data_IF_373493835611
#
_entry.id   IF_373493835611
#
_cell.length_a   1.000
_cell.length_b   1.000
_cell.length_c   1.000
_cell.angle_alpha   90.00
_cell.angle_beta   90.00
_cell.angle_gamma   90.00
#
_symmetry.space_group_name_H-M   'P 1'
#
loop_
_entity.id
_entity.type
_entity.pdbx_description
1 polymer ?
#
# COMPACT_ATOMS: atom_id res chain seq x y z
N UNK A 1 13.91 -38.57 -19.06
CA UNK A 1 15.29 -38.09 -20.21
C UNK A 1 14.69 -36.71 -21.28
N UNK A 2 13.87 -36.87 -21.60
CA UNK A 2 12.94 -35.33 -22.37
C UNK A 2 12.99 -34.18 -21.39
N UNK A 3 12.91 -34.57 -19.72
CA UNK A 3 13.00 -33.44 -19.18
C UNK A 3 14.49 -32.74 -18.63
N UNK A 4 15.19 -33.43 -18.49
CA UNK A 4 16.71 -32.92 -18.49
C UNK A 4 17.42 -32.29 -19.75
N UNK A 5 17.01 -32.78 -20.89
CA UNK A 5 17.11 -31.75 -22.11
C UNK A 5 16.45 -30.49 -22.02
N UNK A 6 15.24 -30.06 -21.59
CA UNK A 6 14.68 -28.72 -21.48
C UNK A 6 15.55 -27.96 -20.42
N UNK A 7 15.52 -28.88 -18.85
CA UNK A 7 16.47 -27.76 -17.97
C UNK A 7 18.20 -27.78 -18.25
N UNK A 8 19.02 -28.28 -19.57
CA UNK A 8 19.90 -28.29 -20.16
C UNK A 8 20.05 -26.88 -20.84
N UNK A 9 18.62 -26.75 -21.55
CA UNK A 9 18.70 -25.21 -22.59
C UNK A 9 18.37 -24.41 -22.04
N UNK A 10 17.82 -24.38 -21.06
CA UNK A 10 16.82 -23.21 -20.09
C UNK A 10 18.39 -22.53 -19.76
N UNK A 11 19.67 -23.79 -18.97
CA UNK A 11 20.94 -23.45 -18.49
C UNK A 11 22.10 -22.49 -19.11
N UNK A 12 21.84 -23.12 -20.31
CA UNK A 12 22.87 -22.49 -21.44
C UNK A 12 22.04 -21.61 -22.33
N UNK A 13 20.99 -21.21 -22.30
CA UNK A 13 20.51 -19.73 -22.45
C UNK A 13 20.44 -18.50 -21.74
N UNK A 14 20.16 -19.32 -20.74
CA UNK A 14 20.86 -17.82 -19.18
C UNK A 14 22.23 -17.54 -19.50
N UNK A 15 23.08 -18.84 -19.34
CA UNK A 15 24.32 -18.53 -19.32
C UNK A 15 25.04 -17.74 -20.55
N UNK A 16 24.26 -17.63 -21.46
CA UNK A 16 24.77 -16.97 -22.79
C UNK A 16 24.38 -15.40 -22.92
N UNK A 17 23.11 -15.06 -22.07
CA UNK A 17 22.77 -14.09 -21.97
C UNK A 17 23.50 -13.07 -20.91
N UNK A 18 23.85 -13.76 -19.64
CA UNK A 18 24.92 -13.00 -18.81
C UNK A 18 26.07 -12.65 -19.68
N UNK A 19 26.64 -13.61 -20.55
CA UNK A 19 28.07 -13.52 -20.92
C UNK A 19 27.79 -12.28 -21.77
N UNK A 20 26.66 -12.06 -22.68
CA UNK A 20 26.58 -11.03 -23.11
C UNK A 20 25.85 -10.05 -22.88
N UNK A 21 25.70 -9.73 -22.11
CA UNK A 21 25.40 -8.07 -20.95
C UNK A 21 26.89 -7.72 -20.08
N UNK A 22 27.28 -9.12 -19.87
CA UNK A 22 28.38 -8.36 -19.15
C UNK A 22 29.95 -7.85 -19.79
N UNK A 23 29.52 -7.61 -21.07
CA UNK A 23 30.76 -7.19 -22.18
C UNK A 23 30.65 -5.88 -23.06
N UNK A 24 29.75 -4.89 -22.73
CA UNK A 24 29.49 -3.35 -22.90
C UNK A 24 30.44 -2.61 -22.19
N UNK A 25 31.78 -2.57 -22.08
CA UNK A 25 32.33 -1.29 -21.20
C UNK A 25 32.50 -0.68 -23.21
N UNK A 26 32.55 0.63 -23.00
CA UNK A 26 33.29 1.42 -23.46
C UNK A 26 32.91 3.31 -23.51
N UNK A 27 33.73 4.04 -23.33
CA UNK A 27 34.23 5.26 -22.46
C UNK A 27 33.37 6.32 -23.49
N UNK A 28 33.13 7.53 -22.69
CA UNK A 28 32.67 8.58 -23.24
C UNK A 28 32.65 9.41 -22.58
N UNK A 29 33.78 10.45 -22.39
CA UNK A 29 34.12 11.91 -21.69
C UNK A 29 32.90 13.04 -21.75
N UNK A 30 32.47 13.80 -21.35
CA UNK A 30 32.78 14.86 -21.01
C UNK A 30 31.56 15.71 -21.74
N UNK A 31 30.26 16.54 -20.94
CA UNK A 31 30.66 18.01 -21.03
C UNK A 31 29.80 18.98 -20.10
N UNK A 32 30.01 19.55 -19.03
CA UNK A 32 29.68 20.41 -18.61
C UNK A 32 28.51 21.34 -19.56
N UNK A 33 27.59 22.43 -19.75
CA UNK A 33 26.92 23.42 -19.65
C UNK A 33 25.63 23.76 -18.98
N UNK A 34 26.53 24.76 -17.73
CA UNK A 34 25.71 25.79 -17.28
C UNK A 34 24.62 26.37 -17.80
N UNK A 35 23.39 26.74 -17.42
CA UNK A 35 22.56 27.74 -17.80
C UNK A 35 21.89 28.32 -16.79
N UNK A 36 22.48 28.89 -15.73
CA UNK A 36 21.36 30.33 -15.19
C UNK A 36 20.77 31.16 -15.43
N UNK A 37 19.89 31.27 -15.13
CA UNK A 37 18.88 32.68 -14.56
C UNK A 37 18.02 33.72 -15.53
N UNK A 38 16.74 33.95 -15.32
CA UNK A 38 16.41 35.08 -14.90
C UNK A 38 14.73 34.85 -14.96
N UNK A 39 14.19 34.89 -14.12
CA UNK A 39 13.46 36.20 -13.18
C UNK A 39 12.29 36.86 -14.50
N UNK A 40 10.87 37.01 -13.98
CA UNK A 40 10.44 37.36 -12.73
C UNK A 40 8.90 38.04 -13.03
N UNK A 41 7.67 37.17 -11.95
CA UNK A 41 6.56 38.30 -11.57
C UNK A 41 5.54 38.85 -12.82
N UNK A 42 4.83 38.17 -12.47
CA UNK A 42 3.15 39.43 -12.45
C UNK A 42 1.77 37.87 -11.85
N UNK A 43 1.81 38.43 -10.02
CA UNK A 43 0.83 38.92 -9.98
C UNK A 43 -1.08 38.88 -10.20
N UNK A 44 -2.05 38.69 -9.70
CA UNK A 44 -3.03 38.86 -8.97
C UNK A 44 -4.08 39.28 -9.85
N UNK A 45 -5.15 38.62 -10.01
CA UNK A 45 -6.59 38.73 -9.62
C UNK A 45 -7.74 38.31 -9.59
N UNK A 46 -8.47 38.13 -8.44
CA UNK A 46 -9.52 37.55 -7.52
C UNK A 46 -10.80 38.18 -7.93
N UNK A 47 -11.46 37.96 -8.79
CA UNK A 47 -12.97 38.01 -9.21
C UNK A 47 -13.86 36.88 -8.41
N UNK A 48 -14.82 37.21 -7.78
CA UNK A 48 -16.21 36.87 -6.69
C UNK A 48 -16.65 36.66 -7.17
N UNK A 49 -18.19 35.84 -7.37
CA UNK A 49 -19.55 35.31 -7.96
C UNK A 49 -20.29 35.48 -6.87
N UNK A 50 -20.95 36.63 -6.56
CA UNK A 50 -21.78 35.70 -5.46
C UNK A 50 -23.38 35.43 -6.15
N UNK A 51 -23.79 34.65 -5.92
CA UNK A 51 -24.87 34.33 -6.51
C UNK A 51 -26.44 33.97 -4.90
N UNK A 52 -27.08 34.96 -5.26
CA UNK A 52 -28.04 35.33 -4.38
C UNK A 52 -29.47 33.86 -4.25
N UNK A 53 -30.36 34.45 -2.96
CA UNK A 53 -31.14 33.02 -2.53
C UNK A 53 -32.18 33.55 -3.06
N UNK A 54 -33.42 32.43 -3.38
CA UNK A 54 -34.86 32.70 -3.62
C UNK A 54 -34.86 30.98 -3.07
N UNK A 55 -35.48 31.06 -2.02
CA UNK A 55 -36.62 29.54 -1.65
C UNK A 55 -38.08 30.02 -1.65
N UNK A 56 -39.19 28.84 -1.95
CA UNK A 56 -40.52 28.83 -0.61
C UNK A 56 -40.68 27.22 -0.34
N UNK A 57 -40.95 27.53 0.58
CA UNK A 57 -41.05 26.19 1.69
C UNK A 57 -41.89 25.35 1.33
N UNK A 58 -41.56 23.94 2.14
CA UNK A 58 -43.05 23.11 2.26
C UNK A 58 -42.27 22.43 4.17
N UNK A 59 -43.22 22.49 4.63
CA UNK A 59 -42.75 22.36 5.90
C UNK A 59 -43.55 20.63 6.06
N UNK A 60 -43.22 20.12 6.73
CA UNK A 60 -43.92 19.00 7.62
C UNK A 60 -42.83 18.38 8.86
N UNK A 61 -43.24 17.89 10.23
CA UNK A 61 -42.79 18.39 11.14
C UNK A 61 -42.58 17.16 11.53
N UNK A 62 -41.33 16.95 12.41
CA UNK A 62 -41.19 16.30 13.77
C UNK A 62 -40.23 16.57 14.74
N UNK A 63 -40.99 16.34 16.44
CA UNK A 63 -41.23 16.94 17.50
C UNK A 63 -39.65 16.10 18.02
N UNK A 64 -38.96 16.94 18.87
CA UNK A 64 -38.21 16.33 20.05
C UNK A 64 -37.03 15.31 19.94
N UNK A 65 -36.36 15.47 20.19
CA UNK A 65 -35.22 14.66 20.90
C UNK A 65 -33.90 16.12 21.09
N UNK A 66 -33.79 16.79 21.47
CA UNK A 66 -33.24 17.83 21.89
C UNK A 66 -32.22 17.81 22.95
N UNK A 67 -31.57 16.90 23.79
CA UNK A 67 -31.22 16.96 25.08
C UNK A 67 -29.99 16.16 25.10
N UNK A 68 -29.68 14.40 24.48
CA UNK A 68 -29.00 13.80 24.35
C UNK A 68 -27.75 13.63 23.23
N UNK A 69 -27.95 14.94 22.39
CA UNK A 69 -27.24 15.41 21.52
C UNK A 69 -25.93 16.33 21.83
N UNK A 70 -26.04 17.35 22.98
CA UNK A 70 -25.28 18.50 23.48
C UNK A 70 -24.07 17.64 24.06
N UNK A 71 -24.31 16.29 25.07
CA UNK A 71 -22.89 15.83 25.65
C UNK A 71 -21.92 14.95 25.17
N UNK A 72 -22.39 14.38 23.98
CA UNK A 72 -22.01 13.94 23.09
C UNK A 72 -21.01 14.65 22.13
N UNK A 73 -21.59 15.85 21.33
CA UNK A 73 -20.65 16.99 20.62
C UNK A 73 -19.89 17.59 21.22
N UNK A 74 -19.71 17.78 22.72
CA UNK A 74 -18.90 18.16 23.70
C UNK A 74 -17.51 17.74 24.35
N UNK A 75 -18.04 16.33 24.26
CA UNK A 75 -16.67 15.23 24.36
C UNK A 75 -15.62 14.92 23.20
N UNK A 76 -16.72 14.95 22.05
CA UNK A 76 -16.03 15.10 20.50
C UNK A 76 -15.56 16.28 20.20
N UNK A 77 -15.73 17.40 20.66
CA UNK A 77 -15.08 18.50 20.43
C UNK A 77 -13.90 19.08 21.08
N UNK A 78 -13.82 18.64 22.63
CA UNK A 78 -12.44 18.68 23.19
C UNK A 78 -11.24 17.22 22.67
N UNK A 79 -11.82 15.81 22.20
CA UNK A 79 -10.72 15.30 21.85
C UNK A 79 -9.92 16.27 20.52
N UNK A 80 -10.83 16.79 19.82
CA UNK A 80 -10.41 17.88 18.11
C UNK A 80 -9.72 18.64 18.22
N UNK A 81 -9.45 19.47 19.29
CA UNK A 81 -8.21 20.20 19.39
C UNK A 81 -6.31 20.42 19.91
N UNK A 82 -6.30 19.18 20.19
CA UNK A 82 -4.82 19.25 20.46
C UNK A 82 -4.01 17.80 19.60
N UNK A 83 -4.87 16.66 19.07
CA UNK A 83 -4.66 16.09 18.24
C UNK A 83 -4.73 16.17 16.64
N UNK A 84 -5.10 17.43 16.33
CA UNK A 84 -6.10 17.85 15.22
C UNK A 84 -5.70 17.50 13.75
N UNK A 85 -4.42 17.06 13.72
CA UNK A 85 -3.67 16.56 12.53
C UNK A 85 -2.76 15.49 12.91
N UNK A 86 -2.77 14.70 13.91
CA UNK A 86 -1.36 13.80 14.00
C UNK A 86 -1.53 12.85 13.05
N UNK A 87 -2.95 12.07 13.04
CA UNK A 87 -2.89 10.97 12.05
C UNK A 87 -3.23 11.11 10.65
N UNK A 88 -3.31 12.56 10.13
CA UNK A 88 -2.44 12.68 8.70
C UNK A 88 -0.89 12.89 8.52
N UNK A 89 -0.03 12.84 9.69
CA UNK A 89 1.36 12.99 9.51
C UNK A 89 1.77 11.10 9.71
N UNK A 90 2.70 11.18 8.59
CA UNK A 90 3.27 9.78 8.44
C UNK A 90 4.47 9.84 9.86
N UNK A 91 4.13 7.82 10.50
CA UNK A 91 4.44 7.66 11.20
C UNK A 91 6.05 7.67 11.27
N UNK A 92 6.64 8.15 12.12
CA UNK A 92 8.42 8.77 12.52
C UNK A 92 8.91 7.39 11.41
N UNK A 93 8.82 6.06 12.24
CA UNK A 93 9.43 5.09 11.62
C UNK A 93 9.54 4.94 9.93
N UNK A 94 8.38 5.25 9.67
CA UNK A 94 8.11 5.22 8.25
C UNK A 94 8.36 6.06 6.86
N UNK A 95 8.54 7.58 7.57
CA UNK A 95 8.50 9.05 7.10
C UNK A 95 9.50 8.99 5.80
N UNK A 96 10.83 8.41 5.99
CA UNK A 96 11.39 8.70 4.59
C UNK A 96 11.43 7.62 3.08
N UNK A 97 10.63 6.54 4.03
CA UNK A 97 10.10 5.28 2.94
C UNK A 97 8.87 6.09 2.18
N UNK A 98 7.99 6.63 2.87
CA UNK A 98 6.92 7.18 2.38
C UNK A 98 7.32 8.28 1.26
N UNK A 99 7.48 8.99 1.75
CA UNK A 99 8.31 9.90 1.11
C UNK A 99 8.93 9.70 -0.19
N UNK A 100 9.47 8.58 -0.23
CA UNK A 100 10.41 8.75 -1.65
C UNK A 100 9.60 7.79 -2.48
N UNK A 101 8.61 6.48 -1.63
CA UNK A 101 7.46 5.93 -2.62
C UNK A 101 6.66 6.68 -3.04
N UNK A 102 6.15 7.76 -2.79
CA UNK A 102 4.96 8.53 -3.10
C UNK A 102 5.64 9.72 -4.09
N UNK A 103 6.85 9.89 -3.67
CA UNK A 103 7.66 10.46 -5.03
C UNK A 103 7.05 10.31 -6.20
N UNK A 104 6.82 11.35 -7.05
CA UNK A 104 5.99 11.27 -8.59
C UNK A 104 7.63 10.88 -9.72
N UNK A 105 8.55 11.56 -9.54
CA UNK A 105 9.60 11.40 -10.15
C UNK A 105 11.09 11.33 -8.87
N UNK A 106 11.33 10.32 -9.01
CA UNK A 106 12.06 9.61 -8.03
C UNK A 106 13.72 9.58 -9.02
N UNK A 107 14.79 10.57 -8.50
CA UNK A 107 16.50 10.99 -9.04
C UNK A 107 17.21 8.75 -8.62
N UNK A 108 17.73 8.92 -9.74
CA UNK A 108 19.06 8.07 -9.03
C UNK A 108 19.18 7.66 -7.53
N UNK A 109 19.76 8.81 -7.31
CA UNK A 109 20.06 8.65 -6.06
C UNK A 109 18.79 8.51 -4.57
N UNK A 110 17.34 8.37 -4.92
CA UNK A 110 16.39 8.43 -4.62
C UNK A 110 15.70 6.76 -4.67
N UNK A 111 16.18 6.47 -5.76
CA UNK A 111 16.00 5.07 -5.96
C UNK A 111 17.06 4.26 -5.25
N UNK A 112 18.19 4.95 -4.98
CA UNK A 112 19.25 3.61 -4.34
C UNK A 112 18.89 3.74 -3.01
N UNK A 113 18.31 5.40 -2.67
CA UNK A 113 18.22 5.39 -0.93
C UNK A 113 17.01 4.52 -0.99
N UNK A 114 15.81 4.41 -1.71
CA UNK A 114 14.89 3.58 -1.26
C UNK A 114 14.95 2.01 -1.08
N UNK A 115 16.25 2.21 -2.24
CA UNK A 115 16.49 0.39 -2.51
C UNK A 115 17.17 0.24 -0.98
N UNK A 116 17.78 0.84 -0.12
CA UNK A 116 18.69 0.94 1.28
C UNK A 116 17.90 0.17 2.15
N UNK A 117 16.73 1.50 2.47
CA UNK A 117 15.25 1.73 3.17
C UNK A 117 14.78 -0.03 3.00
N UNK A 118 14.68 -1.00 1.68
CA UNK A 118 14.29 -2.10 1.88
C UNK A 118 15.11 -3.05 2.19
N UNK A 119 16.27 -2.60 2.22
CA UNK A 119 17.54 -3.60 2.40
C UNK A 119 17.35 -4.31 4.27
N UNK A 120 16.87 -2.79 5.29
CA UNK A 120 16.75 -2.85 6.42
C UNK A 120 15.97 -3.29 7.33
N UNK A 121 16.13 -4.09 8.17
CA UNK A 121 15.32 -4.94 9.28
C UNK A 121 14.33 -4.22 9.80
N UNK A 122 14.59 -2.71 10.40
CA UNK A 122 14.20 -2.06 11.02
C UNK A 122 12.68 -1.84 10.60
N UNK A 123 12.72 -1.35 9.53
CA UNK A 123 11.12 -1.37 9.00
C UNK A 123 9.94 -2.33 9.10
N UNK A 124 10.86 -3.85 8.87
CA UNK A 124 9.60 -4.96 9.07
C UNK A 124 10.04 -4.99 10.70
N UNK A 125 10.62 -4.48 11.43
CA UNK A 125 10.50 -4.62 13.17
C UNK A 125 9.13 -3.79 13.33
N UNK A 126 9.29 -2.23 12.73
CA UNK A 126 8.00 -1.67 13.54
C UNK A 126 7.21 -1.86 12.80
N UNK A 127 6.99 -2.26 11.30
CA UNK A 127 6.05 -2.67 11.12
C UNK A 127 5.11 -4.11 12.02
N UNK A 128 6.30 -4.88 12.23
CA UNK A 128 5.73 -6.04 13.63
C UNK A 128 5.32 -5.57 14.44
N UNK A 129 5.90 -4.77 15.35
CA UNK A 129 5.30 -3.97 16.35
C UNK A 129 3.78 -3.17 16.56
N UNK A 130 3.31 -2.99 15.29
CA UNK A 130 2.76 -2.40 14.79
C UNK A 130 1.31 -2.81 15.01
N UNK A 131 1.47 -4.15 13.56
CA UNK A 131 0.22 -4.80 13.14
C UNK A 131 0.19 -5.83 14.45
N UNK A 132 1.18 -6.44 15.19
CA UNK A 132 0.99 -7.58 15.65
C UNK A 132 0.58 -7.02 17.70
N UNK A 133 0.40 -5.55 17.52
CA UNK A 133 -0.54 -4.41 18.56
C UNK A 133 -1.17 -5.35 19.00
N UNK A 134 -1.93 -5.96 20.71
CA UNK A 134 -3.01 -6.16 20.93
C UNK A 134 -4.10 -4.82 20.83
N UNK A 135 -5.34 -5.08 20.12
CA UNK A 135 -6.17 -3.68 20.23
C UNK A 135 -7.11 -4.19 21.06
N UNK A 136 -7.00 -3.12 22.23
CA UNK A 136 -7.89 -3.21 23.58
C UNK A 136 -9.04 -2.08 23.86
N UNK A 137 -8.94 -0.79 22.57
CA UNK A 137 -9.56 0.36 22.51
C UNK A 137 -11.07 -0.69 21.91
N UNK A 138 -12.05 0.43 22.48
CA UNK A 138 -12.97 0.09 21.80
C UNK A 138 -13.53 0.41 20.52
N UNK A 139 -13.39 2.04 20.61
CA UNK A 139 -13.17 2.68 18.90
C UNK A 139 -12.57 2.89 18.51
N UNK A 140 -12.00 3.31 17.36
CA UNK A 140 -11.43 3.66 16.05
C UNK A 140 -10.71 5.07 16.74
N UNK A 141 -9.08 4.56 16.91
CA UNK A 141 -8.09 6.08 16.86
C UNK A 141 -7.69 5.80 15.08
N UNK A 142 -8.01 7.11 14.98
CA UNK A 142 -7.21 7.30 13.68
C UNK A 142 -5.64 7.61 13.76
N UNK A 143 -5.50 7.45 14.91
CA UNK A 143 -3.19 8.07 15.11
C UNK A 143 -2.99 6.44 14.71
N UNK A 144 -3.69 5.50 15.41
CA UNK A 144 -3.21 4.01 15.53
C UNK A 144 -3.42 3.41 14.22
N UNK A 145 -4.99 3.67 13.61
CA UNK A 145 -5.15 3.24 12.10
C UNK A 145 -4.17 3.56 11.06
N UNK A 146 -3.17 5.09 11.60
CA UNK A 146 -2.20 5.69 10.17
C UNK A 146 -1.31 4.99 10.62
N UNK A 147 -0.83 4.66 11.67
CA UNK A 147 0.67 4.05 12.22
C UNK A 147 0.15 2.05 11.14
N UNK A 148 -1.24 1.34 11.41
CA UNK A 148 -1.65 0.82 10.75
C UNK A 148 -1.25 1.11 9.24
N UNK A 149 -2.13 1.24 8.37
CA UNK A 149 -2.05 1.90 6.97
C UNK A 149 -0.25 2.08 6.56
N UNK A 150 0.38 2.54 7.60
CA UNK A 150 1.88 3.03 6.75
C UNK A 150 2.92 1.88 7.48
N UNK A 151 2.59 0.86 8.37
CA UNK A 151 2.81 -0.48 8.05
C UNK A 151 2.64 -1.27 6.76
N UNK A 152 1.10 -1.29 6.43
CA UNK A 152 1.04 -2.22 5.65
C UNK A 152 1.65 -1.50 4.17
N UNK A 153 1.26 -0.53 3.98
CA UNK A 153 1.89 0.46 2.69
C UNK A 153 3.51 -0.29 2.62
N UNK A 154 4.00 -0.63 3.56
CA UNK A 154 5.44 -1.60 3.51
C UNK A 154 5.55 -2.16 2.90
N UNK A 155 4.89 -2.77 3.97
CA UNK A 155 4.99 -4.40 3.58
C UNK A 155 4.12 -4.60 2.08
N UNK A 156 2.97 -4.49 1.88
CA UNK A 156 2.46 -4.57 0.28
C UNK A 156 3.65 -4.26 -0.92
N UNK A 157 4.66 -3.23 -0.55
CA UNK A 157 5.64 -2.65 -1.33
C UNK A 157 6.73 -3.46 -1.35
N UNK A 158 7.51 -4.10 -0.52
CA UNK A 158 8.13 -5.38 -0.43
C UNK A 158 7.46 -6.71 -0.98
N UNK A 159 6.34 -7.16 -0.58
CA UNK A 159 5.55 -8.28 -0.91
C UNK A 159 5.24 -8.12 -3.14
N UNK A 160 4.98 -7.15 -2.93
CA UNK A 160 4.43 -6.67 -5.15
C UNK A 160 5.98 -7.21 -5.40
N UNK A 161 7.05 -6.95 -5.05
CA UNK A 161 8.51 -7.45 -5.41
C UNK A 161 8.96 -5.95 -6.21
N UNK A 162 8.09 -5.01 -6.47
CA UNK A 162 8.66 -3.48 -6.86
C UNK A 162 10.30 -3.37 -7.08
N UNK A 163 10.48 -3.55 -5.89
CA UNK A 163 11.88 -3.33 -5.95
C UNK A 163 12.80 -4.93 -4.66
N UNK A 164 13.67 -5.13 -5.22
CA UNK A 164 14.15 -6.48 -4.58
C UNK A 164 14.88 -6.07 -3.33
N UNK A 165 13.90 -6.97 -2.13
CA UNK A 165 14.44 -6.75 -1.04
C UNK A 165 14.83 -7.95 -0.38
N UNK A 166 15.82 -8.11 0.70
CA UNK A 166 16.26 -9.07 1.03
C UNK A 166 15.39 -9.50 2.49
N UNK A 167 14.14 -8.77 2.58
CA UNK A 167 13.06 -8.75 3.86
C UNK A 167 11.71 -9.42 3.23
N UNK A 168 11.98 -9.74 2.31
CA UNK A 168 10.72 -10.62 1.50
C UNK A 168 10.48 -11.51 2.39
N UNK A 169 10.84 -12.64 2.56
CA UNK A 169 10.49 -13.94 3.35
C UNK A 169 10.45 -13.12 4.69
N UNK A 170 10.68 -12.28 5.64
CA UNK A 170 10.30 -11.98 7.09
C UNK A 170 9.11 -10.79 6.73
N UNK A 171 8.41 -10.18 5.75
CA UNK A 171 7.28 -9.50 5.23
C UNK A 171 6.35 -10.47 5.37
N UNK A 172 6.59 -11.98 4.28
CA UNK A 172 5.79 -12.78 4.19
C UNK A 172 5.22 -13.36 5.34
N UNK A 173 6.37 -13.91 6.37
CA UNK A 173 5.98 -14.55 7.25
C UNK A 173 4.81 -13.56 8.41
N UNK A 174 5.34 -12.42 8.60
CA UNK A 174 5.12 -11.00 9.13
C UNK A 174 3.20 -10.98 8.92
N UNK A 175 3.46 -11.02 7.07
CA UNK A 175 1.76 -10.87 6.64
C UNK A 175 0.99 -11.69 7.00
N UNK A 176 1.70 -13.50 6.94
CA UNK A 176 1.01 -14.56 7.64
C UNK A 176 0.39 -14.43 9.48
N UNK A 177 1.80 -13.73 10.04
CA UNK A 177 1.44 -13.45 11.33
C UNK A 177 -0.15 -12.71 12.04
N UNK A 178 0.35 -11.41 10.99
CA UNK A 178 -0.81 -10.85 11.13
C UNK A 178 -2.42 -11.56 10.56
N UNK A 179 -2.50 -12.32 9.78
CA UNK A 179 -3.42 -12.15 9.36
C UNK A 179 -4.20 -13.43 10.56
N UNK A 180 -3.11 -14.36 11.04
CA UNK A 180 -3.73 -15.28 12.50
C UNK A 180 -3.42 -14.35 13.27
N UNK A 181 -3.48 -13.11 13.61
CA UNK A 181 -2.99 -12.32 14.68
C UNK A 181 -5.07 -12.02 14.92
N UNK A 182 -5.45 -12.57 16.35
CA UNK A 182 -6.84 -12.19 16.54
C UNK A 182 -6.93 -11.03 17.05
N UNK A 183 -7.03 -9.74 16.46
CA UNK A 183 -7.48 -8.23 16.89
C UNK A 183 -8.65 -8.18 16.93
N UNK A 184 -9.51 -8.54 16.34
CA UNK A 184 -11.26 -8.07 16.08
C UNK A 184 -11.92 -8.98 17.56
N UNK A 185 -12.28 -8.03 18.02
CA UNK A 185 -13.16 -8.51 19.22
C UNK A 185 -14.70 -7.85 19.18
N UNK A 186 -15.62 -8.96 20.02
CA UNK A 186 -17.03 -8.60 19.69
C UNK A 186 -17.64 -7.29 19.76
N UNK A 187 -17.20 -6.52 21.50
CA UNK A 187 -16.80 -5.12 22.31
C UNK A 187 -16.79 -4.24 21.34
N UNK A 188 -15.79 -4.38 20.34
CA UNK A 188 -15.31 -3.46 19.82
C UNK A 188 -16.51 -2.61 18.86
N UNK A 189 -16.35 -1.30 18.49
CA UNK A 189 -17.58 -1.07 17.23
C UNK A 189 -17.16 -1.00 16.14
N UNK A 190 -18.35 -0.99 15.43
CA UNK A 190 -18.29 -1.47 13.72
C UNK A 190 -16.83 -0.80 13.03
N UNK A 191 -16.46 0.44 13.22
CA UNK A 191 -15.47 0.99 12.08
C UNK A 191 -14.12 0.46 12.21
N UNK A 192 -14.26 0.27 13.75
CA UNK A 192 -12.69 -0.61 14.38
C UNK A 192 -12.15 -1.42 13.75
N UNK A 193 -13.51 -2.65 13.41
CA UNK A 193 -13.59 -4.32 13.07
C UNK A 193 -13.70 -3.96 12.02
N UNK A 194 -14.16 -3.48 11.41
CA UNK A 194 -13.90 -2.82 9.73
C UNK A 194 -12.57 -2.69 9.48
N UNK A 195 -11.55 -1.31 10.04
CA UNK A 195 -10.25 -1.24 9.98
C UNK A 195 -9.18 -2.25 9.93
N UNK A 196 -9.58 -2.77 10.93
CA UNK A 196 -8.94 -4.38 11.39
C UNK A 196 -8.80 -5.44 10.09
N UNK A 197 -10.50 -5.27 9.75
CA UNK A 197 -10.65 -6.51 8.69
C UNK A 197 -10.26 -6.09 7.41
N UNK A 198 -10.04 -5.05 7.11
CA UNK A 198 -9.34 -4.02 5.92
C UNK A 198 -7.63 -4.44 6.00
N UNK A 199 -6.96 -4.04 7.14
CA UNK A 199 -5.44 -4.48 6.69
C UNK A 199 -5.26 -6.16 6.68
N UNK A 200 -6.18 -7.09 7.08
CA UNK A 200 -6.45 -8.33 7.00
C UNK A 200 -6.46 -8.39 5.52
N UNK A 201 -7.75 -8.27 4.69
CA UNK A 201 -7.84 -8.25 3.18
C UNK A 201 -7.15 -7.63 2.46
N UNK A 202 -6.12 -6.52 2.88
CA UNK A 202 -4.91 -6.27 2.00
C UNK A 202 -3.96 -6.95 2.01
N UNK A 203 -3.42 -7.58 3.28
CA UNK A 203 -2.00 -8.52 3.31
C UNK A 203 -2.77 -9.94 2.63
N UNK A 204 -4.07 -10.25 3.00
CA UNK A 204 -4.12 -11.72 2.61
C UNK A 204 -4.36 -11.13 0.96
N UNK A 205 -4.82 -10.44 0.15
CA UNK A 205 -4.87 -10.26 -1.18
C UNK A 205 -3.73 -9.69 -1.99
N UNK A 206 -1.98 -9.68 -1.09
CA UNK A 206 -1.14 -9.20 -1.64
C UNK A 206 -0.38 -10.62 -1.94
N UNK A 207 -0.78 -11.23 -0.86
CA UNK A 207 0.02 -12.66 -0.60
C UNK A 207 -0.95 -13.74 -1.95
N UNK A 208 -2.01 -13.81 -1.76
CA UNK A 208 -3.17 -14.29 -3.11
C UNK A 208 -2.57 -13.99 -4.20
N UNK A 209 -2.41 -12.91 -4.90
CA UNK A 209 -2.12 -12.24 -6.22
C UNK A 209 -0.38 -12.59 -6.39
N UNK A 210 1.00 -12.88 -5.13
CA UNK A 210 2.23 -12.32 -5.55
C UNK A 210 2.74 -13.01 -4.75
N UNK A 211 1.86 -14.31 -4.12
CA UNK A 211 2.64 -15.02 -3.20
C UNK A 211 1.62 -16.35 -2.53
N UNK A 212 1.06 -17.33 -4.26
CA UNK A 212 0.25 -18.36 -4.13
C UNK A 212 0.70 -19.17 -3.09
N UNK A 213 1.73 -19.49 -3.14
CA UNK A 213 2.24 -20.63 -1.90
C UNK A 213 2.47 -20.51 -0.48
N UNK A 214 2.82 -18.98 -0.05
CA UNK A 214 2.08 -18.71 1.12
C UNK A 214 0.69 -18.21 1.70
N UNK A 215 -0.21 -18.00 0.42
CA UNK A 215 -1.78 -18.02 0.74
C UNK A 215 -2.20 -19.45 0.62
N UNK A 216 -1.79 -20.42 -0.22
CA UNK A 216 -2.22 -21.70 0.37
C UNK A 216 -1.71 -22.21 1.78
N UNK A 217 -0.95 -22.24 1.85
CA UNK A 217 -0.25 -22.34 3.62
C UNK A 217 -1.29 -21.86 4.85
N UNK A 218 -1.81 -20.46 4.06
CA UNK A 218 -2.82 -19.92 5.48
C UNK A 218 -3.45 -20.43 5.41
N UNK A 219 -4.41 -20.86 4.31
CA UNK A 219 -5.61 -21.90 4.34
C UNK A 219 -5.45 -22.90 4.36
N UNK A 220 -4.63 -23.86 4.38
CA UNK A 220 -4.51 -25.16 5.09
C UNK A 220 -4.27 -24.93 6.55
N UNK A 221 -3.79 -24.10 7.08
CA UNK A 221 -3.39 -23.79 8.27
C UNK A 221 -4.69 -23.02 9.09
N UNK A 222 -5.04 -22.16 8.42
CA UNK A 222 -6.14 -21.33 9.30
C UNK A 222 -7.08 -22.38 9.69
N UNK A 223 -7.71 -21.91 11.10
CA UNK A 223 -8.85 -22.32 11.90
C UNK A 223 -10.26 -22.51 10.59
N UNK A 224 -11.28 -23.65 10.83
CA UNK A 224 -12.36 -23.66 10.18
C UNK A 224 -13.51 -22.85 10.80
N UNK A 225 -13.41 -22.05 10.73
CA UNK A 225 -14.30 -21.18 11.26
C UNK A 225 -15.46 -20.73 10.40
N UNK A 226 -16.84 -20.18 10.22
CA UNK A 226 -17.58 -19.88 8.88
C UNK A 226 -16.86 -18.27 8.87
N UNK A 227 -16.39 -17.88 9.39
CA UNK A 227 -16.20 -16.70 9.20
C UNK A 227 -14.49 -16.35 8.28
N UNK A 228 -14.09 -17.21 8.78
CA UNK A 228 -12.51 -17.11 8.31
C UNK A 228 -12.96 -18.17 6.49
N UNK A 229 -13.80 -18.75 6.32
CA UNK A 229 -14.49 -19.50 5.37
C UNK A 229 -14.45 -18.32 4.38
N UNK A 230 -15.12 -17.60 4.51
CA UNK A 230 -16.09 -15.93 3.91
C UNK A 230 -14.99 -15.03 3.45
N UNK A 231 -13.67 -15.09 5.22
CA UNK A 231 -12.80 -14.14 3.98
C UNK A 231 -11.82 -14.24 3.55
N UNK A 232 -11.84 -15.84 3.29
CA UNK A 232 -10.56 -16.29 1.99
C UNK A 232 -11.63 -16.71 0.59
N UNK A 233 -12.59 -16.56 0.76
CA UNK A 233 -13.55 -16.88 -0.62
C UNK A 233 -13.86 -15.58 -0.94
N UNK A 234 -13.92 -14.47 -0.05
CA UNK A 234 -13.88 -12.96 -0.35
C UNK A 234 -12.44 -12.42 -1.11
N UNK A 235 -11.44 -12.89 -0.42
CA UNK A 235 -10.55 -12.59 -0.89
C UNK A 235 -9.52 -13.36 -2.12
N UNK A 236 -9.79 -14.49 -2.20
CA UNK A 236 -9.84 -15.58 -3.61
C UNK A 236 -10.64 -14.91 -4.72
N UNK A 237 -11.64 -14.18 -4.58
CA UNK A 237 -12.66 -13.72 -5.62
C UNK A 237 -11.55 -12.17 -5.92
N UNK A 238 -11.57 -11.29 -4.78
CA UNK A 238 -10.74 -10.38 -5.43
C UNK A 238 -9.43 -10.52 -6.13
N UNK A 239 -8.26 -11.38 -5.54
CA UNK A 239 -7.72 -11.60 -6.28
C UNK A 239 -7.46 -11.92 -7.86
N UNK A 240 -8.76 -12.75 -8.05
CA UNK A 240 -9.13 -13.44 -9.53
C UNK A 240 -9.15 -12.31 -9.99
N UNK A 241 -9.63 -11.37 -9.85
CA UNK A 241 -10.17 -10.20 -10.82
C UNK A 241 -9.11 -9.46 -10.87
N UNK A 242 -7.83 -9.24 -10.05
CA UNK A 242 -6.99 -8.58 -10.07
C UNK A 242 -5.84 -9.16 -11.08
N UNK A 243 -5.72 -10.57 -10.78
CA UNK A 243 -5.16 -11.33 -11.57
C UNK A 243 -5.07 -11.41 -13.19
N UNK A 244 -6.40 -11.25 -13.49
CA UNK A 244 -7.08 -11.11 -14.81
C UNK A 244 -6.62 -9.99 -15.32
N UNK A 245 -6.87 -8.68 -14.37
CA UNK A 245 -6.43 -7.42 -14.89
C UNK A 245 -4.98 -7.07 -15.02
N UNK A 246 -4.19 -7.81 -14.44
CA UNK A 246 -2.61 -7.41 -14.65
C UNK A 246 -2.22 -8.61 -15.74
N UNK A 247 -2.92 -9.96 -16.08
CA UNK A 247 -2.80 -10.31 -17.48
C UNK A 247 -3.08 -9.30 -18.72
N UNK A 248 -4.15 -9.55 -18.45
CA UNK A 248 -4.76 -8.21 -19.52
C UNK A 248 -3.93 -6.73 -19.68
N UNK A 249 -3.03 -6.34 -18.94
CA UNK A 249 -2.57 -5.29 -19.24
C UNK A 249 -1.24 -5.68 -19.38
N UNK A 250 -0.53 -6.65 -19.04
CA UNK A 250 0.72 -7.48 -19.46
C UNK A 250 0.52 -7.45 -21.17
N UNK A 251 -1.11 -8.05 -21.36
CA UNK A 251 -0.74 -8.89 -22.69
C UNK A 251 -0.70 -7.07 -24.42
N UNK A 252 -1.17 -6.26 -23.21
CA UNK A 252 -1.06 -4.59 -23.68
C UNK A 252 -0.40 -4.23 -24.30
N UNK A 253 0.81 -4.47 -23.35
CA UNK A 253 2.09 -4.21 -22.91
C UNK A 253 2.59 -4.72 -24.15
N UNK A 254 2.88 -5.80 -24.26
CA UNK A 254 4.07 -6.56 -24.96
C UNK A 254 3.08 -6.60 -26.47
N UNK A 255 2.02 -6.48 -26.43
CA UNK A 255 1.44 -6.15 -28.03
C UNK A 255 2.08 -4.86 -28.86
N UNK A 256 2.22 -3.57 -27.67
CA UNK A 256 2.78 -2.49 -27.94
C UNK A 256 4.48 -2.55 -28.15
N UNK A 257 4.91 -3.05 -27.57
CA UNK A 257 6.34 -3.79 -27.65
C UNK A 257 6.73 -4.16 -28.71
N UNK A 258 5.37 -5.25 -29.29
CA UNK A 258 5.83 -5.68 -30.57
C UNK A 258 5.66 -4.78 -31.52
N UNK A 259 5.22 -4.34 -31.68
CA UNK A 259 4.82 -2.75 -32.66
C UNK A 259 5.28 -1.93 -32.56
N UNK A 260 6.39 -1.46 -31.61
CA UNK A 260 7.90 -0.75 -31.58
C UNK A 260 8.51 -1.20 -32.39
N UNK A 261 8.99 -2.57 -32.33
CA UNK A 261 10.27 -3.71 -33.19
C UNK A 261 10.00 -3.92 -34.08
N UNK A 262 8.56 -3.41 -34.87
CA UNK A 262 8.42 -3.80 -36.21
C UNK A 262 8.41 -1.92 -36.73
N UNK A 263 8.34 -1.02 -36.12
CA UNK A 263 8.74 0.03 -36.77
C UNK A 263 10.17 0.48 -37.12
#
# INVERSE_FOLDING_TARGET
MKSFVKILVVTVVALAIFVFVGKSENETEVSVADTTTSNAKQAEQLEEIQVSSDTPASELAVNNELADAKVDTLIRENRIEENKLEWRKVTPEFKEFMELTNKPLMSIADKDRLSQLMYETKLVEASRKILLRDVNEKELDLVHERKRLDAIEYLTTVLVGKYNSPQLDNAKDLALEALYHDNVKPEQDTDLKRSLVGDKVELGMVLAVYHEDAWESYKENATHSDKQAKFVEYVDQMALVKAEQLSNNALKLAQRLKKIKEE
#
